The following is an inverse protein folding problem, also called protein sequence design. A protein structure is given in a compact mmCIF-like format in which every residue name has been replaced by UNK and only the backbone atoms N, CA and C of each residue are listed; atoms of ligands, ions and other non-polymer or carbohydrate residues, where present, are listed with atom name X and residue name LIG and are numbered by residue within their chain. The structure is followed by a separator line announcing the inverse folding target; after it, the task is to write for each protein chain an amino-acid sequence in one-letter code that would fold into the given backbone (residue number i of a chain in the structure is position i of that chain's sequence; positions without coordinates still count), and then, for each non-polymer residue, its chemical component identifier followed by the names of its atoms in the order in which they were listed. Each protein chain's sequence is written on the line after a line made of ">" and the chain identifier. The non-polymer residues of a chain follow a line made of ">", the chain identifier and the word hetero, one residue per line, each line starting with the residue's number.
data_IF_679930047554
#
_entry.id   IF_679930047554
#
_cell.length_a   1.000
_cell.length_b   1.000
_cell.length_c   1.000
_cell.angle_alpha   90.00
_cell.angle_beta   90.00
_cell.angle_gamma   90.00
#
_symmetry.space_group_name_H-M   'P 1'
#
loop_
_entity.id
_entity.type
_entity.pdbx_description
1 polymer ?
#
# COMPACT_ATOMS: atom_id res chain seq x y z
N UNK A 1 0.08 8.90 32.55
CA UNK A 1 1.16 9.09 31.72
C UNK A 1 0.67 8.73 30.40
N UNK A 2 0.57 9.76 29.56
CA UNK A 2 0.34 9.30 27.86
C UNK A 2 1.44 9.26 27.46
N UNK A 3 1.88 8.07 26.53
CA UNK A 3 2.99 8.13 25.90
C UNK A 3 2.69 8.31 23.80
N UNK A 4 3.03 9.49 23.44
CA UNK A 4 2.81 9.62 22.15
C UNK A 4 4.07 9.09 21.48
N UNK A 5 3.32 8.51 20.35
CA UNK A 5 4.33 7.55 19.59
C UNK A 5 4.69 8.36 17.94
N UNK A 6 5.72 8.89 17.96
CA UNK A 6 6.05 9.93 17.05
C UNK A 6 6.39 8.92 15.76
N UNK A 7 6.06 8.89 14.54
CA UNK A 7 6.54 7.85 13.23
C UNK A 7 7.85 8.92 12.72
N UNK A 8 8.87 7.95 12.59
CA UNK A 8 9.90 8.41 12.16
C UNK A 8 9.81 8.38 10.48
N UNK A 9 10.76 10.06 10.10
CA UNK A 9 10.03 9.32 8.29
C UNK A 9 11.25 8.65 7.88
N UNK A 10 10.56 8.22 7.17
CA UNK A 10 10.99 7.00 5.95
C UNK A 10 11.37 7.42 4.76
N UNK A 11 13.12 6.83 4.05
CA UNK A 11 12.87 7.20 3.35
C UNK A 11 12.12 7.32 1.74
N UNK A 12 11.23 5.81 2.02
CA UNK A 12 10.09 5.84 0.79
C UNK A 12 8.94 6.39 0.97
N UNK A 13 8.59 7.37 2.36
CA UNK A 13 7.75 7.80 2.20
C UNK A 13 7.05 9.07 1.38
N UNK A 14 8.05 9.58 0.91
CA UNK A 14 7.73 10.40 -0.28
C UNK A 14 7.68 9.53 -1.70
N UNK A 15 7.90 8.48 -1.68
CA UNK A 15 7.07 7.61 -3.10
C UNK A 15 6.31 6.87 -2.67
N UNK A 16 5.38 6.66 -1.67
CA UNK A 16 4.64 5.92 -1.12
C UNK A 16 3.53 7.21 -1.35
N UNK A 17 3.55 8.36 -0.83
CA UNK A 17 2.83 9.45 -0.95
C UNK A 17 2.36 9.94 -2.51
N UNK A 18 4.10 9.57 -3.25
CA UNK A 18 3.92 9.78 -4.74
C UNK A 18 2.18 8.24 -5.41
N UNK A 19 2.99 7.54 -5.13
CA UNK A 19 2.34 6.48 -5.59
C UNK A 19 0.58 6.04 -5.33
N UNK A 20 0.45 6.77 -3.71
CA UNK A 20 -0.98 6.89 -3.61
C UNK A 20 -1.84 8.15 -3.93
N UNK A 21 -1.35 9.37 -4.42
CA UNK A 21 -1.78 10.36 -4.86
C UNK A 21 -1.95 10.12 -6.42
N UNK A 22 -0.75 9.42 -7.13
CA UNK A 22 -1.50 9.15 -8.70
C UNK A 22 -2.93 7.83 -8.79
N UNK A 23 -2.72 6.94 -7.82
CA UNK A 23 -3.71 5.96 -7.51
C UNK A 23 -5.17 6.82 -7.92
N UNK A 24 -5.43 7.73 -6.17
CA UNK A 24 -6.16 8.01 -6.20
C UNK A 24 -6.74 9.72 -7.32
N UNK A 25 -5.72 10.10 -8.20
CA UNK A 25 -5.92 11.13 -9.36
C UNK A 25 -6.23 9.69 -10.25
N UNK A 26 -6.15 8.72 -10.60
CA UNK A 26 -6.63 8.36 -11.59
C UNK A 26 -7.64 7.56 -11.67
N UNK A 27 -8.20 7.20 -10.51
CA UNK A 27 -9.36 6.88 -10.03
C UNK A 27 -10.69 7.97 -10.37
N UNK A 28 -10.02 8.88 -9.60
CA UNK A 28 -10.90 10.29 -10.07
C UNK A 28 -10.96 10.56 -11.25
N UNK A 29 -10.56 10.79 -11.91
CA UNK A 29 -10.32 10.59 -13.74
C UNK A 29 -11.24 9.54 -14.10
N UNK A 30 -11.38 8.18 -13.83
CA UNK A 30 -12.14 7.52 -14.62
C UNK A 30 -13.60 7.36 -13.84
N UNK A 31 -13.97 7.93 -12.63
CA UNK A 31 -15.13 7.99 -11.98
C UNK A 31 -15.66 9.36 -12.28
N UNK A 32 -14.82 10.39 -12.73
CA UNK A 32 -15.37 11.57 -13.63
C UNK A 32 -15.77 11.49 -15.12
N UNK A 33 -15.76 10.16 -16.00
CA UNK A 33 -15.69 10.77 -17.28
C UNK A 33 -16.83 10.30 -17.61
N UNK A 34 -17.48 11.43 -18.97
CA UNK A 34 -18.31 11.81 -19.09
C UNK A 34 -19.32 10.86 -19.13
N UNK A 35 -20.69 10.50 -19.22
CA UNK A 35 -21.63 9.64 -19.98
C UNK A 35 -21.63 9.68 -21.68
N UNK A 36 -20.24 10.29 -22.30
CA UNK A 36 -20.76 10.78 -23.66
C UNK A 36 -18.79 9.96 -23.72
N UNK A 37 -18.13 9.49 -22.67
CA UNK A 37 -16.73 8.86 -23.17
C UNK A 37 -17.23 7.93 -24.45
N UNK A 38 -15.69 8.01 -25.02
CA UNK A 38 -15.76 6.62 -26.31
C UNK A 38 -15.14 5.82 -25.03
N UNK A 39 -15.41 4.43 -25.79
CA UNK A 39 -14.65 3.28 -25.23
C UNK A 39 -13.05 3.28 -24.98
N UNK A 40 -12.39 4.29 -25.96
CA UNK A 40 -10.85 4.31 -26.51
C UNK A 40 -10.43 5.28 -24.78
N UNK A 41 -11.35 5.84 -24.27
CA UNK A 41 -11.40 6.96 -23.07
C UNK A 41 -11.43 6.18 -22.09
N UNK A 42 -12.47 5.83 -21.65
CA UNK A 42 -12.71 4.09 -20.76
C UNK A 42 -11.41 3.50 -20.74
N UNK A 43 -10.96 2.18 -21.69
CA UNK A 43 -10.11 2.06 -21.94
C UNK A 43 -9.01 2.38 -21.10
N UNK A 44 -8.42 3.50 -21.77
CA UNK A 44 -7.14 4.47 -21.08
C UNK A 44 -7.26 4.71 -19.79
N UNK A 45 -8.44 5.16 -19.20
CA UNK A 45 -8.75 5.63 -17.96
C UNK A 45 -8.34 4.79 -16.81
N UNK A 46 -9.22 3.11 -17.50
CA UNK A 46 -8.93 1.59 -16.63
C UNK A 46 -7.86 1.65 -16.91
N UNK A 47 -7.06 1.66 -17.54
CA UNK A 47 -5.51 1.67 -17.84
C UNK A 47 -4.54 2.35 -16.89
N UNK A 48 -4.61 3.44 -17.24
CA UNK A 48 -3.91 4.35 -15.67
C UNK A 48 -4.34 3.89 -14.62
N UNK A 49 -5.87 3.49 -13.97
CA UNK A 49 -5.65 3.04 -12.66
C UNK A 49 -4.85 1.99 -12.41
N UNK A 50 -4.81 0.87 -13.17
CA UNK A 50 -4.24 -0.40 -13.40
C UNK A 50 -2.86 -0.18 -12.96
N UNK A 51 -2.25 0.66 -13.59
CA UNK A 51 -0.58 1.06 -13.92
C UNK A 51 -0.54 1.71 -12.25
N UNK A 52 -1.40 2.70 -11.81
CA UNK A 52 -1.19 3.31 -10.61
C UNK A 52 -1.10 1.66 -9.18
N UNK A 53 -2.41 1.03 -9.39
CA UNK A 53 -1.78 0.25 -8.56
C UNK A 53 -1.02 -0.39 -8.51
N UNK A 54 -0.75 -1.51 -10.07
CA UNK A 54 0.73 -2.12 -9.96
C UNK A 54 2.14 -1.53 -8.88
N UNK A 55 2.45 0.09 -9.50
CA UNK A 55 3.21 0.48 -9.17
C UNK A 55 3.36 0.69 -7.54
N UNK A 56 1.89 0.88 -6.89
CA UNK A 56 1.51 0.75 -5.25
C UNK A 56 2.10 -1.15 -5.06
N UNK A 57 1.37 -1.69 -5.86
CA UNK A 57 1.93 -3.59 -5.22
C UNK A 57 3.58 -3.44 -5.54
N UNK A 58 4.38 -3.06 -6.77
CA UNK A 58 5.68 -2.84 -6.25
C UNK A 58 6.48 -2.77 -5.16
N UNK A 59 6.21 -1.53 -4.93
CA UNK A 59 6.47 -0.88 -3.61
C UNK A 59 6.77 -2.49 -2.68
N UNK A 60 7.62 -2.10 -1.43
CA UNK A 60 7.92 -2.58 -0.19
C UNK A 60 7.29 -1.46 0.66
N UNK A 61 6.22 -2.67 1.74
CA UNK A 61 5.79 -2.22 2.62
C UNK A 61 6.78 -2.11 4.06
N UNK A 62 5.80 -0.75 4.42
CA UNK A 62 7.43 -0.57 5.86
C UNK A 62 6.63 -0.88 7.09
N UNK A 63 5.15 -0.90 6.98
CA UNK A 63 3.94 -0.24 8.06
C UNK A 63 2.88 -1.58 7.86
N UNK A 64 1.79 -1.85 8.72
CA UNK A 64 0.94 -2.61 8.07
C UNK A 64 -0.07 -2.06 8.01
N UNK A 65 0.14 -0.30 7.52
CA UNK A 65 -0.77 0.24 6.89
C UNK A 65 -0.70 0.53 5.60
N UNK A 66 0.67 0.41 5.29
CA UNK A 66 1.08 -0.23 2.96
C UNK A 66 0.67 -1.22 2.88
N UNK A 67 0.66 -2.53 3.93
CA UNK A 67 0.01 -3.74 3.37
C UNK A 67 -1.12 -3.77 3.16
N UNK A 68 -1.88 -2.79 4.16
CA UNK A 68 -3.56 -2.94 3.86
C UNK A 68 -3.45 -2.22 2.76
N UNK A 69 -2.93 -1.13 2.29
CA UNK A 69 -3.07 -0.29 1.01
C UNK A 69 -3.23 -1.40 -0.26
N UNK A 70 -1.56 -2.69 -0.07
CA UNK A 70 -1.64 -3.13 -0.96
C UNK A 70 -2.84 -4.07 -1.25
N UNK A 71 -3.11 -4.99 0.16
CA UNK A 71 -4.60 -5.62 0.02
C UNK A 71 -5.66 -5.05 -0.69
N UNK A 72 -5.86 -3.84 -0.31
CA UNK A 72 -7.22 -2.84 -1.29
C UNK A 72 -6.72 -2.74 -2.07
N UNK A 73 -6.09 -2.51 -2.81
CA UNK A 73 -5.23 -2.52 -4.49
C UNK A 73 -5.31 -3.68 -5.29
N UNK A 74 -5.20 -4.50 -4.50
CA UNK A 74 -5.05 -6.21 -5.15
C UNK A 74 -6.70 -6.73 -5.48
N UNK A 75 -7.45 -6.05 -5.34
CA UNK A 75 -9.24 -6.45 -5.34
C UNK A 75 -9.27 -7.23 -5.02
N UNK A 76 -9.11 -7.91 -3.52
CA UNK A 76 -9.03 -8.58 -2.78
C UNK A 76 -10.37 -8.70 -2.24
N UNK A 77 -10.70 -7.47 -1.95
CA UNK A 77 -12.03 -7.30 -1.35
C UNK A 77 -13.51 -7.16 -2.22
N UNK A 78 -12.94 -6.77 -3.41
CA UNK A 78 -14.16 -5.89 -4.36
C UNK A 78 -14.37 -8.15 -5.16
N UNK A 79 -13.17 -9.00 -5.39
CA UNK A 79 -13.13 -9.65 -6.23
C UNK A 79 -12.76 -9.93 -7.62
N UNK A 80 -12.27 -8.35 -8.09
CA UNK A 80 -11.65 -8.35 -9.29
C UNK A 80 -10.21 -8.54 -9.17
N UNK A 81 -9.55 -9.56 -8.68
CA UNK A 81 -8.06 -9.78 -8.11
C UNK A 81 -7.43 -9.44 -9.16
N UNK A 82 -6.84 -8.84 -9.48
CA UNK A 82 -5.58 -8.37 -10.79
C UNK A 82 -4.61 -10.01 -10.62
N UNK A 83 -5.42 -10.71 -11.64
CA UNK A 83 -4.79 -12.38 -11.95
C UNK A 83 -3.12 -12.64 -11.91
N UNK A 84 -2.39 -10.81 -11.76
CA UNK A 84 -0.95 -11.24 -11.94
C UNK A 84 -0.31 -11.37 -10.78
N UNK A 85 -0.99 -10.61 -9.06
CA UNK A 85 -0.40 -10.73 -7.78
C UNK A 85 -1.49 -12.12 -7.23
N UNK A 86 -0.68 -12.39 -6.37
CA UNK A 86 -1.41 -13.43 -5.54
C UNK A 86 -1.17 -12.49 -4.16
N UNK A 87 -2.03 -12.57 -3.48
CA UNK A 87 -2.56 -11.62 -2.19
C UNK A 87 -1.52 -12.40 -1.14
N UNK A 88 -1.48 -13.63 -1.17
CA UNK A 88 -0.45 -14.39 -0.52
C UNK A 88 1.11 -13.62 0.00
N UNK A 89 1.34 -13.28 -1.48
CA UNK A 89 2.50 -12.74 -1.10
C UNK A 89 2.64 -11.10 -0.26
N UNK A 90 1.62 -10.34 -0.18
CA UNK A 90 1.41 -9.30 0.36
C UNK A 90 1.10 -9.55 1.78
N UNK A 91 0.16 -11.15 2.47
CA UNK A 91 0.27 -11.39 3.23
C UNK A 91 1.52 -11.66 3.92
N UNK A 92 2.24 -12.34 2.95
CA UNK A 92 3.83 -13.05 4.05
C UNK A 92 4.90 -11.47 4.04
N UNK A 93 4.57 -10.75 3.36
CA UNK A 93 4.89 -9.14 3.49
C UNK A 93 4.42 -8.74 5.22
N UNK A 94 3.46 -8.85 4.97
CA UNK A 94 2.67 -8.70 6.53
C UNK A 94 3.70 -9.22 7.51
N UNK A 95 3.51 -10.18 7.57
CA UNK A 95 4.16 -11.11 8.40
C UNK A 95 5.89 -10.55 8.76
N UNK A 96 6.44 -10.47 7.75
CA UNK A 96 7.73 -9.90 7.74
C UNK A 96 7.72 -8.42 8.69
N UNK A 97 7.19 -7.60 8.22
CA UNK A 97 6.74 -6.26 9.21
C UNK A 97 6.63 -6.26 10.75
N UNK A 98 5.56 -7.59 10.68
CA UNK A 98 5.23 -8.18 12.24
C UNK A 98 6.93 -8.42 13.00
N UNK A 99 7.31 -9.75 12.29
CA UNK A 99 8.53 -10.21 13.00
C UNK A 99 9.34 -8.99 13.31
N UNK A 100 9.87 -8.37 11.90
CA UNK A 100 10.67 -7.10 12.31
C UNK A 100 10.13 -6.55 13.53
N UNK A 101 9.11 -5.85 14.03
CA UNK A 101 8.66 -4.97 14.94
C UNK A 101 9.00 -6.26 16.29
N UNK A 102 8.35 -7.05 16.29
CA UNK A 102 8.28 -8.20 17.43
C UNK A 102 10.05 -8.26 17.75
N UNK A 103 10.95 -8.41 17.00
CA UNK A 103 12.11 -8.70 17.44
C UNK A 103 12.76 -7.16 17.66
N UNK A 104 12.72 -6.00 17.32
CA UNK A 104 12.93 -5.04 17.71
C UNK A 104 12.57 -5.15 19.34
N UNK A 105 11.22 -4.83 19.63
CA UNK A 105 10.70 -5.05 20.76
C UNK A 105 11.81 -6.07 21.91
N UNK A 106 11.82 -6.78 21.18
CA UNK A 106 12.86 -7.57 21.94
C UNK A 106 13.82 -7.20 22.76
N UNK A 107 14.50 -7.00 21.58
CA UNK A 107 15.98 -6.63 21.69
C UNK A 107 15.90 -4.91 22.88
N UNK A 108 15.11 -3.75 22.69
CA UNK A 108 14.92 -3.26 23.67
C UNK A 108 14.77 -3.59 24.86
N UNK A 109 13.66 -4.70 25.39
CA UNK A 109 13.24 -5.06 26.49
C UNK A 109 14.60 -5.50 27.24
N UNK A 110 15.24 -6.16 26.20
CA UNK A 110 16.89 -6.66 27.00
C UNK A 110 17.79 -5.53 27.41
N UNK A 111 18.07 -4.46 26.36
CA UNK A 111 18.72 -3.73 26.78
C UNK A 111 18.36 -2.87 27.87
N UNK A 112 17.06 -2.78 28.34
CA UNK A 112 16.68 -2.15 29.62
C UNK A 112 16.91 -3.58 30.86
N UNK A 113 17.02 -4.62 30.71
CA UNK A 113 16.86 -5.22 31.71
C UNK A 113 18.67 -5.32 32.09
N UNK A 114 19.45 -5.10 31.23
CA UNK A 114 21.24 -5.55 31.11
C UNK A 114 21.47 -3.60 31.22
N UNK A 115 20.39 -2.41 32.09
CA UNK A 115 20.86 -0.92 32.38
C UNK A 115 19.99 -0.72 34.11
#
# INVERSE_FOLDING_TARGET
>A
MSWIMIKQPHPLDAIWQIANGRHEAAREALDSLPETATQEEEDAASDAVTQAELAILALPARSMDDCIIKLMVSGMETGDVLTVINPSDIVNEMVKVLDEACQRGSNFMKERADA
#
